data_IF_530938259933
#
_entry.id   IF_530938259933
#
_cell.length_a   1.000
_cell.length_b   1.000
_cell.length_c   1.000
_cell.angle_alpha   90.00
_cell.angle_beta   90.00
_cell.angle_gamma   90.00
#
_symmetry.space_group_name_H-M   'P 1'
#
loop_
_entity.id
_entity.type
_entity.pdbx_description
1 polymer ?
#
# COMPACT_ATOMS: atom_id res chain seq x y z
N UNK A 1 16.92 -5.88 -11.15
CA UNK A 1 16.68 -6.95 -10.69
C UNK A 1 15.37 -6.99 -10.66
N UNK A 2 14.69 -7.83 -11.87
CA UNK A 2 13.03 -8.43 -11.57
C UNK A 2 12.95 -8.65 -10.71
N UNK A 3 11.41 -8.54 -9.65
CA UNK A 3 11.10 -9.29 -8.39
C UNK A 3 9.81 -8.87 -8.86
N UNK A 4 9.14 -10.47 -8.73
CA UNK A 4 7.59 -10.70 -9.00
C UNK A 4 7.15 -11.20 -7.43
N UNK A 5 5.95 -10.64 -7.14
CA UNK A 5 4.92 -10.94 -5.84
C UNK A 5 3.54 -11.68 -6.49
N UNK A 6 3.56 -12.46 -5.71
CA UNK A 6 1.83 -13.27 -6.00
C UNK A 6 1.34 -12.88 -4.52
N UNK A 7 0.15 -12.43 -4.44
CA UNK A 7 -0.65 -11.91 -3.31
C UNK A 7 -2.32 -13.11 -3.36
N UNK A 8 -2.54 -13.19 -2.31
CA UNK A 8 -4.03 -14.12 -2.17
C UNK A 8 -5.05 -12.71 -1.48
N UNK A 9 -5.86 -12.57 -2.76
CA UNK A 9 -7.07 -11.32 -2.19
C UNK A 9 -8.01 -11.89 -1.67
N UNK A 10 -8.32 -11.80 -0.26
CA UNK A 10 -9.57 -12.61 0.98
C UNK A 10 -10.69 -11.64 0.56
N UNK A 11 -10.88 -10.39 0.15
CA UNK A 11 -11.78 -9.54 0.00
C UNK A 11 -11.79 -8.75 -1.25
N UNK A 12 -13.02 -8.85 -2.03
CA UNK A 12 -12.89 -8.35 -3.54
C UNK A 12 -13.00 -6.63 -2.83
N UNK A 13 -13.08 -6.12 -1.89
CA UNK A 13 -12.60 -4.28 -1.66
C UNK A 13 -11.50 -4.30 -0.93
N UNK A 14 -10.75 -5.52 -0.83
CA UNK A 14 -9.55 -5.45 -0.68
C UNK A 14 -8.46 -3.86 -1.51
N UNK A 15 -7.78 -3.38 -0.97
CA UNK A 15 -6.96 -2.39 -2.04
C UNK A 15 -5.59 -2.71 -1.82
N UNK A 16 -4.82 -2.92 -2.63
CA UNK A 16 -3.06 -2.81 -2.68
C UNK A 16 -2.09 -1.64 -2.26
N UNK A 17 -1.90 -1.50 -1.20
CA UNK A 17 -0.88 0.00 -1.04
C UNK A 17 0.50 -0.30 -0.90
N UNK A 18 1.35 0.44 -1.71
CA UNK A 18 2.24 0.30 -2.29
C UNK A 18 3.02 1.20 -1.76
N UNK A 19 4.36 1.37 -0.72
CA UNK A 19 5.04 2.20 -0.27
C UNK A 19 6.55 2.05 -0.50
N UNK A 20 7.71 3.26 -1.25
CA UNK A 20 8.65 3.17 -1.50
C UNK A 20 9.79 3.95 -0.41
N UNK A 21 10.43 2.54 0.26
CA UNK A 21 11.43 2.92 1.21
C UNK A 21 13.22 3.26 0.67
N UNK A 22 13.98 4.21 1.17
CA UNK A 22 14.87 4.19 0.96
C UNK A 22 15.62 3.52 2.41
N UNK A 23 16.89 2.51 1.91
CA UNK A 23 17.36 1.94 2.49
C UNK A 23 18.71 1.91 2.81
N UNK A 24 19.58 2.90 2.42
CA UNK A 24 20.95 3.26 2.45
C UNK A 24 20.98 4.19 3.37
N UNK A 25 20.67 4.33 4.56
CA UNK A 25 21.31 4.60 6.20
C UNK A 25 22.28 3.72 6.82
N UNK A 26 22.65 3.99 7.66
CA UNK A 26 23.55 3.04 8.63
C UNK A 26 22.18 2.02 9.35
N UNK A 27 23.04 0.76 9.82
CA UNK A 27 22.44 -0.01 10.05
C UNK A 27 20.82 0.44 11.74
N UNK A 28 21.29 1.68 11.85
CA UNK A 28 20.36 2.10 13.27
C UNK A 28 19.16 3.44 12.09
N UNK A 29 20.06 3.77 10.76
CA UNK A 29 18.25 4.62 10.36
C UNK A 29 17.69 4.16 10.20
N UNK A 30 16.57 5.07 10.53
CA UNK A 30 15.45 5.01 10.22
C UNK A 30 14.44 4.11 8.39
N UNK A 31 13.68 3.68 8.23
CA UNK A 31 13.46 3.49 6.95
C UNK A 31 12.74 5.03 6.31
N UNK A 32 13.32 5.83 5.54
CA UNK A 32 12.65 7.00 4.82
C UNK A 32 12.08 6.61 3.82
N UNK A 33 10.99 7.03 4.03
CA UNK A 33 9.93 7.29 3.09
C UNK A 33 9.90 8.16 1.46
N UNK A 34 10.43 7.49 0.74
CA UNK A 34 9.97 8.10 -0.34
C UNK A 34 8.71 8.38 -1.14
N UNK A 35 7.75 7.50 -0.96
CA UNK A 35 6.48 7.29 -1.10
C UNK A 35 5.61 6.37 -0.95
N UNK A 36 4.44 6.79 -1.75
CA UNK A 36 3.00 5.77 -1.46
C UNK A 36 2.70 5.92 -2.77
N UNK A 37 1.30 4.85 -3.23
CA UNK A 37 0.74 5.13 -4.38
C UNK A 37 -0.10 3.94 -3.91
N UNK A 38 -1.49 4.25 -4.25
CA UNK A 38 -2.57 2.88 -3.95
C UNK A 38 -3.15 2.93 -5.64
N UNK A 39 -3.08 0.89 -5.68
CA UNK A 39 -3.47 0.67 -6.50
C UNK A 39 -5.13 0.22 -6.53
N UNK A 40 -6.06 0.95 -6.85
CA UNK A 40 -7.67 0.17 -7.25
C UNK A 40 -7.69 -0.48 -8.23
N UNK A 41 -7.53 -1.87 -8.06
CA UNK A 41 -7.94 -3.23 -9.04
C UNK A 41 -9.44 -3.09 -8.87
N UNK A 42 -9.96 -2.54 -8.66
CA UNK A 42 -11.50 -2.52 -8.97
C UNK A 42 -12.78 -2.40 -10.71
N UNK A 43 -11.15 -1.30 -11.38
CA UNK A 43 -11.58 -0.96 -12.69
C UNK A 43 -10.58 -1.86 -13.23
N UNK A 44 -9.98 -2.50 -13.08
CA UNK A 44 -9.16 -3.34 -14.03
C UNK A 44 -9.75 -4.98 -14.30
N UNK A 45 -9.37 -5.32 -15.24
CA UNK A 45 -10.37 -6.38 -16.19
C UNK A 45 -9.67 -7.77 -15.88
N UNK A 46 -10.23 -8.87 -15.56
CA UNK A 46 -9.45 -10.09 -15.40
C UNK A 46 -8.46 -10.71 -16.70
N UNK A 47 -7.28 -11.20 -15.99
CA UNK A 47 -6.41 -11.61 -16.83
C UNK A 47 -6.01 -10.90 -17.81
N UNK A 48 -5.78 -9.70 -17.58
CA UNK A 48 -5.63 -8.70 -18.18
C UNK A 48 -3.59 -8.26 -17.82
N UNK A 49 -2.94 -7.90 -18.68
CA UNK A 49 -1.68 -7.54 -17.92
C UNK A 49 -1.51 -6.10 -17.81
N UNK A 50 -1.69 -5.09 -17.17
CA UNK A 50 -1.46 -3.86 -16.92
C UNK A 50 -0.06 -3.29 -16.90
N UNK A 51 0.44 -2.18 -17.49
CA UNK A 51 1.85 -1.77 -16.87
C UNK A 51 1.36 -0.03 -16.32
N UNK A 52 1.60 -0.13 -14.99
CA UNK A 52 1.22 0.90 -14.30
C UNK A 52 1.88 2.24 -14.44
N UNK A 53 2.07 3.41 -14.09
CA UNK A 53 2.67 4.42 -13.70
C UNK A 53 2.61 5.66 -12.72
N UNK A 54 3.14 5.45 -11.67
CA UNK A 54 2.20 6.28 -10.99
C UNK A 54 3.48 7.39 -10.49
N UNK A 55 3.38 8.65 -10.28
CA UNK A 55 4.11 9.52 -9.38
C UNK A 55 4.70 9.40 -8.22
N UNK A 56 5.73 9.57 -7.82
CA UNK A 56 5.91 9.29 -6.80
C UNK A 56 6.21 10.63 -6.00
N UNK A 57 5.34 10.74 -4.48
CA UNK A 57 5.22 12.36 -4.01
C UNK A 57 6.00 12.23 -2.45
N UNK A 58 7.03 12.75 -1.99
CA UNK A 58 7.54 12.61 -0.39
C UNK A 58 6.04 12.68 0.24
N UNK A 59 5.47 13.96 0.27
CA UNK A 59 4.37 13.34 1.22
C UNK A 59 3.02 14.50 0.60
N UNK A 60 1.77 14.07 1.11
CA UNK A 60 0.59 14.91 0.34
C UNK A 60 0.24 15.93 0.29
N UNK A 61 1.03 17.00 0.82
CA UNK A 61 0.96 18.59 0.68
C UNK A 61 1.87 18.74 -0.54
N UNK A 62 2.94 17.98 -0.89
CA UNK A 62 3.85 18.70 -2.28
C UNK A 62 3.34 17.92 -3.31
N UNK A 63 3.61 19.33 -4.42
CA UNK A 63 3.40 19.09 -5.63
C UNK A 63 4.41 18.51 -6.48
N UNK A 64 5.59 18.30 -5.97
CA UNK A 64 6.77 18.34 -6.41
C UNK A 64 7.37 16.71 -6.47
N UNK A 65 6.93 16.38 -7.39
CA UNK A 65 7.11 14.88 -8.18
C UNK A 65 8.76 14.65 -7.69
N UNK A 66 9.11 13.56 -6.91
CA UNK A 66 10.36 13.15 -6.89
C UNK A 66 11.10 12.03 -7.17
N UNK A 67 9.86 11.12 -7.74
CA UNK A 67 10.11 9.90 -8.51
C UNK A 67 9.10 9.20 -9.25
N UNK A 68 9.28 8.25 -10.28
CA UNK A 68 8.41 7.42 -10.79
C UNK A 68 8.47 6.14 -10.63
N UNK A 69 7.25 4.82 -10.30
CA UNK A 69 7.17 3.76 -10.02
C UNK A 69 6.56 3.00 -11.38
N UNK A 70 7.10 2.12 -11.76
CA UNK A 70 6.29 1.39 -12.78
C UNK A 70 6.56 -0.13 -12.10
N UNK A 71 5.05 -0.67 -11.89
CA UNK A 71 4.18 -1.95 -11.47
C UNK A 71 3.43 -2.50 -12.80
N UNK A 72 4.23 -3.77 -13.21
CA UNK A 72 3.48 -4.50 -13.66
C UNK A 72 2.62 -5.66 -13.22
N UNK A 73 1.27 -5.11 -13.05
CA UNK A 73 0.65 -5.99 -12.31
C UNK A 73 -0.57 -7.07 -13.53
N UNK A 74 -1.41 -8.55 -12.99
CA UNK A 74 -2.22 -9.21 -13.41
C UNK A 74 -3.31 -9.46 -12.73
N UNK A 75 -4.35 -9.52 -12.70
CA UNK A 75 -5.22 -9.79 -11.79
C UNK A 75 -5.99 -11.39 -12.12
N UNK A 76 -6.20 -12.44 -11.34
CA UNK A 76 -6.53 -13.71 -11.91
C UNK A 76 -7.55 -13.90 -10.68
N UNK A 77 -8.62 -14.02 -10.38
CA UNK A 77 -10.25 -13.96 -10.43
C UNK A 77 -10.33 -15.75 -10.47
N UNK A 78 -10.56 -16.31 -9.56
CA UNK A 78 -10.88 -17.58 -9.43
C UNK A 78 -12.29 -18.05 -9.88
N UNK A 79 -13.34 -17.28 -9.08
CA UNK A 79 -14.56 -17.69 -9.02
C UNK A 79 -15.24 -16.37 -9.06
N UNK A 80 -16.24 -15.53 -9.76
CA UNK A 80 -17.01 -14.41 -9.94
C UNK A 80 -17.99 -14.11 -8.75
N UNK A 81 -18.67 -15.18 -8.98
CA UNK A 81 -19.53 -15.41 -8.05
C UNK A 81 -19.37 -14.70 -6.61
N UNK A 82 -18.85 -15.82 -6.40
CA UNK A 82 -17.98 -15.91 -4.38
C UNK A 82 -17.41 -14.96 -4.61
N UNK A 83 -16.24 -13.86 -5.36
CA UNK A 83 -15.97 -12.38 -4.96
C UNK A 83 -17.30 -11.56 -5.10
N UNK A 84 -18.57 -11.52 -5.38
CA UNK A 84 -19.37 -10.71 -5.73
C UNK A 84 -20.18 -11.03 -4.01
N UNK A 85 -20.82 -12.77 -3.82
CA UNK A 85 -21.43 -13.23 -2.52
C UNK A 85 -20.33 -12.11 -1.58
N UNK A 86 -18.64 -12.34 -1.32
CA UNK A 86 -18.33 -12.04 -0.58
C UNK A 86 -18.29 -10.37 0.00
N UNK A 87 -18.17 -9.67 -1.51
CA UNK A 87 -18.76 -8.12 -1.95
C UNK A 87 -19.84 -7.97 -0.38
N UNK A 88 -20.56 -8.81 -0.28
CA UNK A 88 -21.78 -8.15 0.99
C UNK A 88 -21.48 -8.39 1.87
N UNK A 89 -20.57 -8.70 2.76
CA UNK A 89 -19.92 -9.82 3.73
C UNK A 89 -18.82 -8.40 4.23
N UNK A 90 -18.86 -8.54 5.68
CA UNK A 90 -17.82 -7.09 6.04
C UNK A 90 -16.86 -7.77 5.72
N UNK A 91 -15.92 -6.97 5.13
CA UNK A 91 -14.13 -7.31 5.78
C UNK A 91 -13.51 -7.71 6.65
N UNK A 92 -12.75 -8.89 6.72
CA UNK A 92 -12.37 -9.27 7.99
C UNK A 92 -11.15 -8.08 8.40
N UNK A 93 -11.33 -7.86 10.23
CA UNK A 93 -10.64 -6.95 10.73
C UNK A 93 -9.25 -7.79 10.83
N UNK A 94 -8.13 -7.29 10.72
CA UNK A 94 -7.31 -7.47 10.88
C UNK A 94 -6.17 -7.35 12.24
N UNK A 95 -5.81 -7.89 12.97
CA UNK A 95 -4.58 -7.21 13.86
C UNK A 95 -3.04 -7.71 13.70
N UNK A 96 -2.50 -6.68 13.75
CA UNK A 96 -1.39 -6.57 13.00
C UNK A 96 -0.15 -6.56 14.24
N UNK A 97 0.33 -7.46 14.77
CA UNK A 97 1.16 -7.42 16.09
C UNK A 97 2.91 -7.49 15.32
N UNK A 98 3.86 -6.27 15.54
CA UNK A 98 5.03 -5.87 14.79
C UNK A 98 5.86 -6.18 16.05
N UNK A 99 7.11 -6.95 15.80
CA UNK A 99 7.96 -6.91 16.98
C UNK A 99 9.23 -5.75 17.12
N UNK A 100 8.97 -4.75 16.08
CA UNK A 100 10.05 -3.76 16.50
C UNK A 100 9.15 -2.24 16.06
N UNK A 101 9.86 -0.84 16.71
CA UNK A 101 8.72 0.17 16.50
C UNK A 101 9.32 0.56 15.44
N UNK A 102 10.35 0.05 14.27
CA UNK A 102 10.70 0.60 12.78
C UNK A 102 9.52 -0.35 12.11
N UNK A 103 9.22 -1.44 12.20
CA UNK A 103 7.72 -2.28 11.14
C UNK A 103 6.72 -1.22 11.29
N UNK A 104 7.23 -1.00 13.02
CA UNK A 104 5.45 -0.05 13.01
C UNK A 104 5.04 0.70 12.37
N UNK A 105 6.20 1.64 12.65
CA UNK A 105 6.50 3.32 11.73
C UNK A 105 5.78 3.40 9.93
N UNK A 106 6.51 2.15 9.18
CA UNK A 106 6.65 1.65 8.03
C UNK A 106 5.42 1.04 8.16
N UNK A 107 4.39 0.36 8.47
CA UNK A 107 3.03 0.24 8.48
C UNK A 107 2.27 1.13 9.20
N UNK A 108 2.38 2.23 9.65
CA UNK A 108 2.12 3.40 9.88
C UNK A 108 1.70 4.46 8.85
N UNK A 109 2.80 4.96 8.22
CA UNK A 109 3.16 5.05 7.00
C UNK A 109 2.08 4.34 5.55
N UNK A 110 2.21 3.42 6.01
CA UNK A 110 1.68 2.61 4.59
C UNK A 110 0.65 3.20 4.79
N UNK A 111 -0.34 2.50 5.85
CA UNK A 111 -1.93 2.65 6.09
C UNK A 111 -2.28 4.08 6.13
N UNK A 112 -1.49 5.21 6.74
CA UNK A 112 -2.05 6.42 7.19
C UNK A 112 -1.48 7.67 6.23
N UNK A 113 -0.24 7.23 6.36
CA UNK A 113 0.59 8.07 5.57
C UNK A 113 1.69 8.93 6.54
N UNK A 114 2.40 9.81 6.11
CA UNK A 114 3.15 10.79 6.94
C UNK A 114 2.50 11.85 7.65
N UNK A 115 1.51 11.97 8.00
CA UNK A 115 0.80 13.00 7.98
C UNK A 115 -0.15 11.85 9.55
N UNK A 116 0.77 12.31 10.93
CA UNK A 116 -0.37 12.28 12.14
C UNK A 116 -1.49 13.05 12.52
N UNK A 117 -2.43 12.37 11.94
CA UNK A 117 -3.51 12.98 12.41
C UNK A 117 -3.58 13.11 13.84
N UNK A 118 -3.18 12.12 15.03
CA UNK A 118 -3.13 11.87 15.96
C UNK A 118 -2.22 12.80 17.53
N UNK A 119 -1.96 14.03 16.63
CA UNK A 119 -1.97 14.81 17.25
C UNK A 119 -3.08 15.46 17.17
N UNK A 120 -4.10 15.27 18.05
CA UNK A 120 -5.26 16.29 18.47
C UNK A 120 -5.58 16.16 19.50
N UNK A 121 -5.02 17.28 20.59
CA UNK A 121 -5.59 17.41 21.92
C UNK A 121 -4.94 16.39 23.52
N UNK A 122 -3.46 16.80 23.49
CA UNK A 122 -3.17 16.85 25.08
C UNK A 122 -3.26 18.31 25.14
N UNK A 123 -4.54 18.76 25.65
CA UNK A 123 -4.82 20.00 26.44
C UNK A 123 -4.16 19.76 27.90
N UNK A 124 -2.93 20.25 28.25
CA UNK A 124 -2.02 21.08 29.30
C UNK A 124 -3.10 21.02 30.70
#
# INVERSE_FOLDING_TARGET
SQRAFCFDIQHPTSILLLGVFDYDGPPYADHDAVGRFVINYQNLVRDTVYVLRYALYADTNQEQQCGTATVRLRISLNNEKEAIQKSFTPAPKFLINVKTKKSLKVLRYLCKGQVNMEKTHLKT
#
